data_IF_087322007043
#
_entry.id   IF_087322007043
#
_cell.length_a   1.000
_cell.length_b   1.000
_cell.length_c   1.000
_cell.angle_alpha   90.00
_cell.angle_beta   90.00
_cell.angle_gamma   90.00
#
_symmetry.space_group_name_H-M   'P 1'
#
loop_
_entity.id
_entity.type
_entity.pdbx_description
1 polymer ?
#
# COMPACT_ATOMS: atom_id res chain seq x y z
N UNK A 1 37.49 -32.66 7.30
CA UNK A 1 37.98 -31.52 7.51
C UNK A 1 37.23 -30.28 7.45
N UNK A 2 36.32 -29.47 7.87
CA UNK A 2 35.23 -28.66 8.22
C UNK A 2 36.50 -26.93 7.52
N UNK A 3 35.22 -26.39 6.76
CA UNK A 3 36.46 -25.38 5.95
C UNK A 3 36.78 -24.43 6.79
N UNK A 4 37.29 -23.79 6.48
CA UNK A 4 38.62 -22.56 7.74
C UNK A 4 37.67 -21.44 7.18
N UNK A 5 37.05 -21.22 8.49
CA UNK A 5 35.83 -20.11 8.77
C UNK A 5 37.50 -18.81 8.91
N UNK A 6 37.16 -17.85 7.90
CA UNK A 6 37.88 -16.93 8.05
C UNK A 6 38.86 -16.38 6.83
N UNK A 7 38.51 -16.80 5.73
CA UNK A 7 39.01 -16.49 4.16
C UNK A 7 37.93 -15.42 3.92
N UNK A 8 37.77 -14.39 4.60
CA UNK A 8 37.67 -12.92 4.26
C UNK A 8 38.07 -12.27 4.24
N UNK A 9 39.02 -11.56 3.17
CA UNK A 9 39.89 -10.57 3.40
C UNK A 9 39.56 -9.28 4.28
N UNK A 10 40.41 -8.98 4.87
CA UNK A 10 40.21 -8.04 5.70
C UNK A 10 40.34 -6.69 5.09
N UNK A 11 39.71 -5.76 5.83
CA UNK A 11 38.88 -3.97 5.40
C UNK A 11 40.59 -3.99 4.74
N UNK A 12 40.10 -3.32 3.58
CA UNK A 12 41.44 -2.82 2.64
C UNK A 12 41.77 -1.69 3.72
N UNK A 13 43.26 -1.08 3.10
CA UNK A 13 44.27 -0.07 3.91
C UNK A 13 43.89 1.43 3.98
N UNK A 14 41.96 2.05 2.93
CA UNK A 14 41.54 2.98 3.19
C UNK A 14 40.12 2.79 3.28
N UNK A 15 39.64 1.66 3.50
CA UNK A 15 38.29 1.45 4.33
C UNK A 15 38.01 2.19 5.53
N UNK A 16 37.33 3.30 5.48
CA UNK A 16 36.87 3.89 6.54
C UNK A 16 36.48 2.99 7.85
N UNK A 17 36.94 3.15 9.05
CA UNK A 17 36.37 2.34 10.09
C UNK A 17 34.98 2.67 9.64
N UNK A 18 34.11 1.97 11.09
CA UNK A 18 33.50 2.38 11.63
C UNK A 18 32.75 3.34 12.48
N UNK A 19 32.58 4.27 12.10
CA UNK A 19 32.13 5.55 12.78
C UNK A 19 31.81 5.53 13.93
N UNK A 20 32.34 6.52 14.88
CA UNK A 20 31.99 6.53 16.31
C UNK A 20 30.86 6.53 16.30
N UNK A 21 30.07 5.33 17.11
CA UNK A 21 28.01 5.05 17.16
C UNK A 21 28.10 4.64 16.11
N UNK A 22 28.37 3.79 14.97
CA UNK A 22 27.85 2.89 13.89
C UNK A 22 28.30 1.57 14.87
N UNK A 23 26.60 1.48 15.22
CA UNK A 23 26.56 -0.27 15.56
C UNK A 23 25.24 0.25 16.36
N UNK A 24 24.52 -1.14 16.83
CA UNK A 24 23.33 -0.93 17.84
C UNK A 24 23.83 -0.27 19.18
N UNK A 25 23.90 0.58 20.02
CA UNK A 25 24.01 1.07 21.48
C UNK A 25 23.61 -0.68 22.20
N UNK A 26 24.43 -0.79 22.97
CA UNK A 26 24.23 -2.04 23.68
C UNK A 26 22.94 -1.92 24.60
N UNK A 27 22.02 -2.42 24.91
CA UNK A 27 20.99 -1.83 25.76
C UNK A 27 21.26 -2.30 27.40
N UNK A 28 21.02 -0.83 28.04
CA UNK A 28 21.60 -1.54 29.34
C UNK A 28 20.20 -2.77 29.93
N UNK A 29 21.36 -3.45 31.25
CA UNK A 29 20.47 -4.39 31.70
C UNK A 29 19.40 -2.94 32.93
N UNK A 30 18.54 -2.60 32.09
CA UNK A 30 17.26 -2.44 32.73
C UNK A 30 16.51 -3.60 33.78
N UNK A 31 16.20 -3.50 35.03
CA UNK A 31 15.56 -4.60 35.22
C UNK A 31 14.29 -5.15 34.14
N UNK A 32 14.23 -5.61 33.83
CA UNK A 32 13.25 -6.45 33.12
C UNK A 32 12.25 -6.36 33.32
N UNK A 33 11.12 -5.65 32.97
CA UNK A 33 9.52 -6.32 32.91
C UNK A 33 10.11 -7.06 31.68
N UNK A 34 10.13 -8.35 32.48
CA UNK A 34 10.21 -9.63 31.17
C UNK A 34 9.87 -9.72 29.75
N UNK A 35 10.48 -9.11 29.21
CA UNK A 35 10.23 -9.28 27.69
C UNK A 35 9.27 -10.85 27.12
N UNK A 36 8.07 -10.52 27.45
CA UNK A 36 7.50 -11.38 26.47
C UNK A 36 8.16 -11.48 25.20
N UNK A 37 8.99 -12.82 25.13
CA UNK A 37 9.33 -13.61 23.68
C UNK A 37 7.82 -13.98 22.92
N UNK A 38 7.95 -13.67 22.17
CA UNK A 38 6.91 -13.97 21.15
C UNK A 38 7.09 -15.55 21.33
N UNK A 39 8.02 -16.45 21.45
CA UNK A 39 8.26 -17.88 21.40
C UNK A 39 8.07 -18.56 22.83
N UNK A 40 7.59 -17.63 23.51
CA UNK A 40 7.19 -18.47 24.60
C UNK A 40 6.07 -19.52 24.72
N UNK A 41 6.30 -20.92 23.82
CA UNK A 41 5.48 -22.11 23.92
C UNK A 41 4.32 -21.43 24.97
N UNK A 42 3.29 -21.01 24.62
CA UNK A 42 2.40 -20.88 25.63
C UNK A 42 1.82 -22.64 26.40
N UNK A 43 2.25 -22.52 27.46
CA UNK A 43 1.82 -23.58 28.32
C UNK A 43 1.01 -23.90 28.19
N UNK A 44 -0.20 -24.11 27.37
CA UNK A 44 -1.61 -24.36 27.16
C UNK A 44 -2.12 -24.49 28.39
N UNK A 45 -2.46 -24.15 29.24
CA UNK A 45 -4.07 -23.84 29.99
C UNK A 45 -4.60 -24.85 29.16
N UNK A 46 -4.35 -26.67 30.15
CA UNK A 46 -5.09 -27.66 29.40
C UNK A 46 -6.20 -27.33 30.70
N UNK A 47 -7.05 -26.47 30.22
CA UNK A 47 -8.15 -26.39 30.66
C UNK A 47 -8.70 -27.97 30.05
N UNK A 48 -8.55 -29.05 31.15
CA UNK A 48 -9.82 -30.42 30.45
C UNK A 48 -11.11 -30.01 30.49
N UNK A 49 -11.43 -29.61 29.04
CA UNK A 49 -12.93 -29.26 28.28
C UNK A 49 -13.11 -30.21 28.18
N UNK A 50 -14.05 -31.09 28.70
CA UNK A 50 -15.16 -31.87 28.43
C UNK A 50 -15.34 -32.12 26.91
N UNK A 51 -15.32 -33.77 26.82
CA UNK A 51 -15.04 -34.03 25.53
C UNK A 51 -16.69 -33.42 24.55
N UNK A 52 -16.50 -32.89 23.68
CA UNK A 52 -17.76 -32.36 22.81
C UNK A 52 -18.56 -33.45 22.27
N UNK A 53 -19.45 -33.81 22.51
CA UNK A 53 -20.09 -35.39 21.72
C UNK A 53 -20.22 -35.19 20.37
N UNK A 54 -19.42 -34.80 19.56
CA UNK A 54 -19.52 -34.31 18.44
C UNK A 54 -17.71 -33.60 17.89
N UNK A 55 -17.38 -34.54 17.74
CA UNK A 55 -16.29 -33.93 17.06
C UNK A 55 -16.03 -33.77 15.98
N UNK A 56 -16.83 -32.80 14.97
CA UNK A 56 -17.79 -32.45 13.89
C UNK A 56 -16.73 -31.90 13.20
N UNK A 57 -15.95 -32.80 11.99
CA UNK A 57 -15.60 -31.70 11.14
C UNK A 57 -16.41 -30.65 10.92
N UNK A 58 -16.38 -29.27 10.99
CA UNK A 58 -16.50 -28.21 10.53
C UNK A 58 -16.94 -28.05 9.13
N UNK A 59 -18.00 -28.38 8.36
CA UNK A 59 -17.74 -28.25 7.19
C UNK A 59 -17.77 -26.93 6.97
N UNK A 60 -16.20 -27.01 6.38
CA UNK A 60 -15.75 -25.73 5.55
C UNK A 60 -16.84 -25.16 4.66
N UNK A 61 -17.67 -24.61 5.00
CA UNK A 61 -18.56 -24.10 3.73
C UNK A 61 -17.54 -22.52 2.81
N UNK A 62 -17.11 -23.25 1.48
CA UNK A 62 -16.45 -22.23 0.99
C UNK A 62 -17.42 -21.21 0.73
N UNK A 63 -17.36 -19.82 0.59
CA UNK A 63 -18.00 -18.83 0.72
C UNK A 63 -18.46 -18.55 -0.93
N UNK A 64 -19.73 -18.84 -1.24
CA UNK A 64 -19.82 -18.91 -2.63
C UNK A 64 -19.55 -17.06 -3.31
N UNK A 65 -18.42 -16.87 -4.59
CA UNK A 65 -18.03 -15.69 -4.71
C UNK A 65 -19.79 -15.03 -4.97
N UNK A 66 -19.71 -13.61 -4.45
CA UNK A 66 -20.78 -12.77 -5.08
C UNK A 66 -20.46 -11.85 -6.62
N UNK A 67 -21.57 -12.09 -7.06
CA UNK A 67 -21.31 -11.42 -8.90
C UNK A 67 -21.58 -9.81 -8.32
N UNK A 68 -20.92 -9.00 -8.55
CA UNK A 68 -20.90 -7.79 -8.41
C UNK A 68 -21.27 -6.88 -9.77
N UNK A 69 -21.72 -6.32 -9.56
CA UNK A 69 -22.03 -5.34 -10.90
C UNK A 69 -20.79 -4.14 -11.09
N UNK A 70 -20.08 -3.83 -12.33
CA UNK A 70 -19.19 -3.36 -12.68
C UNK A 70 -19.26 -1.69 -11.64
N UNK A 71 -18.89 -1.85 -10.94
CA UNK A 71 -18.64 -0.40 -10.16
C UNK A 71 -17.31 -0.01 -10.02
N UNK A 72 -17.20 0.89 -10.23
CA UNK A 72 -15.62 1.90 -9.67
C UNK A 72 -15.94 1.45 -8.15
N UNK A 73 -13.95 1.49 -8.12
CA UNK A 73 -13.67 0.88 -6.85
C UNK A 73 -13.31 2.02 -5.79
N UNK A 74 -14.08 3.26 -6.12
CA UNK A 74 -13.99 4.73 -5.55
C UNK A 74 -15.60 5.11 -4.98
N UNK A 75 -16.68 4.11 -5.82
CA UNK A 75 -17.84 3.97 -5.91
C UNK A 75 -17.92 3.01 -4.20
N UNK A 76 -17.27 1.62 -4.61
CA UNK A 76 -17.37 0.65 -3.76
C UNK A 76 -16.83 0.90 -2.39
N UNK A 77 -16.14 1.83 -2.13
CA UNK A 77 -15.65 2.11 -0.59
C UNK A 77 -16.68 3.02 0.12
N UNK A 78 -17.45 4.01 -0.94
CA UNK A 78 -18.40 4.64 -0.57
C UNK A 78 -19.91 4.17 0.41
N UNK A 79 -19.93 2.60 -0.69
CA UNK A 79 -20.70 2.42 -0.27
C UNK A 79 -20.20 1.37 1.02
N UNK A 80 -19.26 0.82 1.18
CA UNK A 80 -18.95 0.17 2.71
C UNK A 80 -18.83 1.31 3.41
N UNK A 81 -18.49 1.79 3.14
CA UNK A 81 -18.37 3.31 4.52
C UNK A 81 -19.56 3.90 4.84
N UNK A 82 -20.99 3.71 4.02
CA UNK A 82 -22.16 4.03 4.61
C UNK A 82 -22.80 2.44 4.59
N UNK A 83 -22.22 1.93 5.05
CA UNK A 83 -22.97 0.51 5.25
C UNK A 83 -23.85 -0.36 4.44
N UNK A 84 -24.13 0.15 2.93
CA UNK A 84 -24.84 -0.58 2.15
C UNK A 84 -24.36 -1.84 1.82
N UNK A 85 -22.76 -1.94 1.73
CA UNK A 85 -21.72 -3.00 1.47
C UNK A 85 -21.20 -3.75 2.40
N UNK A 86 -21.55 -4.89 2.69
CA UNK A 86 -20.71 -5.85 3.90
C UNK A 86 -19.23 -6.04 2.53
N UNK A 87 -18.03 -5.81 3.30
CA UNK A 87 -17.05 -6.30 2.66
C UNK A 87 -16.12 -6.83 3.56
N UNK A 88 -14.85 -7.79 3.39
CA UNK A 88 -14.29 -8.24 3.89
C UNK A 88 -12.79 -7.70 4.03
N UNK A 89 -12.07 -7.25 4.61
CA UNK A 89 -11.06 -6.47 5.38
C UNK A 89 -10.04 -6.44 4.27
N UNK A 90 -9.49 -7.89 3.48
CA UNK A 90 -8.92 -8.15 2.30
C UNK A 90 -9.07 -7.09 0.91
N UNK A 91 -10.96 -7.33 0.98
CA UNK A 91 -11.55 -6.73 -0.37
C UNK A 91 -11.20 -5.05 -0.18
N UNK A 92 -11.57 -4.54 1.09
CA UNK A 92 -11.10 -3.00 1.00
C UNK A 92 -9.70 -2.57 0.90
N UNK A 93 -8.72 -3.07 1.44
CA UNK A 93 -7.20 -3.37 1.03
C UNK A 93 -6.84 -3.14 -0.10
N UNK A 94 -7.53 -4.24 -1.09
CA UNK A 94 -7.44 -4.37 -2.49
C UNK A 94 -7.74 -2.90 -3.09
N UNK A 95 -8.99 -3.00 -2.80
CA UNK A 95 -9.96 -1.96 -3.75
C UNK A 95 -9.11 0.19 -3.39
N UNK A 96 -8.87 -0.14 -2.26
CA UNK A 96 -7.79 1.19 -1.55
C UNK A 96 -6.56 1.36 -1.98
N UNK A 97 -5.56 -0.15 -2.71
CA UNK A 97 -4.04 -0.08 -3.59
C UNK A 97 -4.80 0.71 -5.35
N UNK A 98 -5.94 0.14 -5.68
CA UNK A 98 -6.66 0.17 -6.89
C UNK A 98 -6.88 1.46 -7.48
N UNK A 99 -7.35 2.53 -6.43
CA UNK A 99 -7.60 3.78 -6.16
C UNK A 99 -6.93 4.99 -6.88
N UNK A 100 -5.09 4.80 -6.82
CA UNK A 100 -4.49 5.26 -7.09
C UNK A 100 -4.30 5.12 -9.30
N UNK A 101 -4.75 3.81 -9.46
CA UNK A 101 -4.30 3.83 -10.50
C UNK A 101 -5.84 3.68 -11.54
N UNK A 102 -6.91 4.03 -11.07
CA UNK A 102 -8.48 4.07 -11.35
C UNK A 102 -8.56 5.85 -11.39
N UNK A 103 -8.03 6.37 -10.60
CA UNK A 103 -8.47 7.98 -10.32
C UNK A 103 -7.13 8.64 -10.32
N UNK A 104 -6.79 9.43 -10.84
CA UNK A 104 -5.46 9.98 -10.99
C UNK A 104 -5.72 11.43 -9.96
N UNK A 105 -4.87 11.22 -8.47
CA UNK A 105 -5.09 12.18 -7.51
C UNK A 105 -5.01 13.74 -7.79
N UNK A 106 -5.99 14.27 -7.38
CA UNK A 106 -6.07 15.97 -7.64
C UNK A 106 -4.98 16.57 -7.48
N UNK A 107 -3.81 16.67 -8.64
CA UNK A 107 -2.52 17.36 -8.51
C UNK A 107 -1.78 16.84 -9.53
N UNK A 108 -1.63 15.39 -9.91
CA UNK A 108 -0.69 14.53 -10.65
C UNK A 108 -1.10 14.56 -12.10
N UNK A 109 -2.21 14.95 -12.58
CA UNK A 109 -2.27 15.48 -14.01
C UNK A 109 -3.18 16.59 -13.84
N UNK A 110 -2.75 17.38 -15.00
CA UNK A 110 -3.95 18.35 -15.40
C UNK A 110 -2.71 20.16 -15.33
N UNK A 111 -2.04 19.87 -14.20
CA UNK A 111 -1.40 21.68 -14.39
C UNK A 111 -0.95 22.22 -15.48
N UNK A 112 -0.24 21.10 -16.45
CA UNK A 112 -0.04 21.60 -18.26
C UNK A 112 -1.30 21.28 -18.94
N UNK A 113 -1.75 20.49 -18.88
CA UNK A 113 -3.08 20.16 -19.24
C UNK A 113 -4.25 21.39 -19.43
N UNK A 114 -4.21 21.67 -18.30
CA UNK A 114 -5.37 22.57 -18.14
C UNK A 114 -5.28 24.26 -18.10
N UNK A 115 -3.61 23.92 -18.23
CA UNK A 115 -2.82 25.38 -19.09
C UNK A 115 -2.83 25.59 -20.30
N UNK A 116 -2.58 24.55 -20.92
CA UNK A 116 -2.98 24.50 -21.99
C UNK A 116 -4.20 24.59 -22.76
N UNK A 117 -5.03 24.22 -22.34
CA UNK A 117 -6.54 24.27 -22.83
C UNK A 117 -6.94 25.89 -22.40
N UNK A 118 -6.63 25.83 -20.94
CA UNK A 118 -6.98 27.59 -20.89
C UNK A 118 -6.18 28.54 -22.08
N UNK A 119 -4.77 28.19 -22.56
CA UNK A 119 -4.47 29.19 -23.37
C UNK A 119 -4.93 28.99 -25.08
N UNK A 120 -5.58 27.50 -24.91
CA UNK A 120 -6.37 26.80 -26.36
C UNK A 120 -7.71 28.37 -26.21
N UNK A 121 -8.27 27.97 -25.11
CA UNK A 121 -9.65 28.92 -24.61
C UNK A 121 -9.57 30.51 -25.35
N UNK A 122 -8.44 30.85 -24.83
CA UNK A 122 -8.18 32.37 -25.35
C UNK A 122 -7.25 32.89 -26.56
N UNK A 123 -6.51 31.48 -27.52
CA UNK A 123 -6.31 31.43 -28.88
C UNK A 123 -7.14 32.40 -29.74
N UNK A 124 -8.41 32.14 -29.84
CA UNK A 124 -9.20 32.80 -30.61
C UNK A 124 -9.38 33.99 -30.65
N UNK A 125 -8.61 34.49 -29.32
CA UNK A 125 -9.08 36.23 -29.47
C UNK A 125 -7.95 36.86 -29.86
N UNK A 126 -6.85 36.52 -30.11
CA UNK A 126 -5.48 37.05 -30.49
C UNK A 126 -5.60 36.28 -32.34
N UNK A 127 -6.33 36.00 -33.05
CA UNK A 127 -6.58 35.60 -34.38
C UNK A 127 -6.23 37.07 -35.12
N UNK A 128 -5.51 36.82 -36.46
CA UNK A 128 -5.03 38.09 -37.30
C UNK A 128 -6.23 38.28 -37.97
N UNK A 129 -7.15 39.71 -38.02
CA UNK A 129 -7.62 39.86 -38.36
C UNK A 129 -7.80 39.85 -40.46
N UNK A 130 -8.96 39.15 -40.67
CA UNK A 130 -9.63 38.75 -42.02
C UNK A 130 -8.94 40.01 -42.95
N UNK A 131 -7.77 40.16 -44.37
CA UNK A 131 -7.48 40.63 -44.84
C UNK A 131 -8.24 42.00 -45.51
N UNK A 132 -8.30 43.23 -46.03
CA UNK A 132 -9.34 43.72 -46.57
C UNK A 132 -10.18 43.31 -47.97
N UNK A 133 -10.69 43.28 -48.35
CA UNK A 133 -11.62 42.84 -49.79
C UNK A 133 -10.61 43.34 -50.72
N UNK A 134 -10.02 42.28 -51.53
CA UNK A 134 -10.05 43.48 -53.24
C UNK A 134 -11.04 44.33 -53.80
N UNK A 135 -10.22 45.65 -54.44
CA UNK A 135 -11.40 46.10 -55.01
C UNK A 135 -11.66 45.27 -56.61
N UNK A 136 -13.27 45.49 -56.32
CA UNK A 136 -13.61 44.51 -58.03
C UNK A 136 -14.05 45.79 -58.56
N UNK A 137 -13.40 45.99 -59.34
CA UNK A 137 -13.38 46.83 -61.05
C UNK A 137 -14.77 46.71 -61.75
#
# INVERSE_FOLDING_TARGET
MAGVKGKSGGPRKNAGGARPGAGRKPKQPVPVPAKKSANTKSSAVKVSLEAQPGGGTLKRTKSVPVEQEDKDMLTLLQDIALGRVVATALQVKAASAALPYTHAKKGEGGKKEERQQKAQAVAGRFAPSAPPRPRMN
#
